data_IF_780186341567
#
_entry.id   IF_780186341567
#
_cell.length_a   1.000
_cell.length_b   1.000
_cell.length_c   1.000
_cell.angle_alpha   90.00
_cell.angle_beta   90.00
_cell.angle_gamma   90.00
#
_symmetry.space_group_name_H-M   'P 1'
#
loop_
_entity.id
_entity.type
_entity.pdbx_description
1 polymer ?
#
# COMPACT_ATOMS: atom_id res chain seq x y z
N UNK A 1 -2.00 -14.46 5.23
CA UNK A 1 -2.11 -14.53 4.13
C UNK A 1 -3.30 -16.37 4.76
N UNK A 2 -4.47 -16.22 3.51
CA UNK A 2 -5.66 -17.12 4.09
C UNK A 2 -5.17 -18.33 3.59
N UNK A 3 -5.10 -19.62 4.12
CA UNK A 3 -4.08 -20.21 3.71
C UNK A 3 -5.38 -21.17 2.77
N UNK A 4 -6.41 -21.10 2.89
CA UNK A 4 -7.40 -22.00 2.31
C UNK A 4 -7.95 -21.16 1.15
N UNK A 5 -7.65 -19.89 1.35
CA UNK A 5 -7.69 -18.94 -0.04
C UNK A 5 -7.04 -19.17 -1.10
N UNK A 6 -5.71 -19.58 -0.93
CA UNK A 6 -4.61 -19.45 -1.81
C UNK A 6 -4.93 -20.21 -2.91
N UNK A 7 -4.52 -19.93 -4.30
CA UNK A 7 -5.02 -20.53 -5.52
C UNK A 7 -3.60 -21.60 -5.76
N UNK A 8 -2.44 -21.29 -4.79
CA UNK A 8 -1.40 -22.05 -5.14
C UNK A 8 -1.07 -21.59 -6.67
N UNK A 9 -0.80 -20.31 -6.91
CA UNK A 9 -0.78 -19.97 -8.28
C UNK A 9 1.00 -20.36 -8.40
N UNK A 10 1.73 -20.85 -9.78
CA UNK A 10 3.04 -20.63 -9.59
C UNK A 10 3.74 -19.66 -9.51
N UNK A 11 4.94 -19.89 -8.69
CA UNK A 11 6.12 -18.84 -8.65
C UNK A 11 6.82 -17.77 -9.83
N UNK A 12 7.09 -19.01 -10.97
CA UNK A 12 7.37 -18.73 -12.33
C UNK A 12 7.27 -20.09 -13.02
N UNK A 13 6.35 -19.99 -13.95
CA UNK A 13 5.82 -20.98 -15.06
C UNK A 13 5.93 -20.62 -16.62
N UNK A 14 6.61 -21.22 -17.68
CA UNK A 14 6.73 -21.13 -18.91
C UNK A 14 5.66 -22.32 -19.82
N UNK A 15 4.57 -21.46 -19.92
CA UNK A 15 3.44 -23.06 -20.61
C UNK A 15 2.80 -22.95 -22.19
N UNK A 16 2.81 -23.68 -23.11
CA UNK A 16 2.32 -23.47 -23.79
C UNK A 16 0.49 -23.54 -23.82
N UNK A 17 -0.17 -22.47 -24.30
CA UNK A 17 -1.73 -22.84 -24.42
C UNK A 17 -2.34 -23.19 -25.55
N UNK A 18 -3.40 -23.51 -25.61
CA UNK A 18 -4.62 -24.31 -26.96
C UNK A 18 -4.16 -23.37 -28.45
N UNK A 19 -3.72 -22.15 -28.23
CA UNK A 19 -3.03 -21.55 -29.43
C UNK A 19 -1.97 -22.30 -29.85
N UNK A 20 -1.34 -23.00 -29.72
CA UNK A 20 -0.20 -23.37 -30.25
C UNK A 20 -0.93 -24.04 -31.87
N UNK A 21 -0.42 -24.00 -32.82
CA UNK A 21 -0.21 -24.68 -34.21
C UNK A 21 0.18 -25.33 -34.65
N UNK A 22 1.41 -25.93 -34.15
CA UNK A 22 2.68 -26.79 -34.44
C UNK A 22 3.30 -26.34 -35.58
N UNK A 23 3.19 -25.23 -35.33
CA UNK A 23 4.15 -24.66 -36.74
C UNK A 23 4.84 -25.43 -37.22
N UNK A 24 5.66 -25.61 -38.75
CA UNK A 24 6.63 -26.68 -39.33
C UNK A 24 8.41 -26.32 -38.91
N UNK A 25 7.93 -24.87 -39.07
CA UNK A 25 9.58 -24.57 -38.64
C UNK A 25 10.13 -24.75 -37.29
N UNK A 26 9.15 -25.21 -36.32
CA UNK A 26 9.12 -24.79 -34.47
C UNK A 26 10.05 -23.97 -33.79
N UNK A 27 10.13 -22.77 -34.16
CA UNK A 27 11.15 -21.26 -34.01
C UNK A 27 10.80 -21.28 -32.01
N UNK A 28 10.23 -21.64 -30.91
CA UNK A 28 10.66 -21.80 -30.16
C UNK A 28 11.28 -22.83 -29.57
N UNK A 29 11.24 -23.96 -30.28
CA UNK A 29 12.65 -25.61 -29.89
C UNK A 29 13.68 -24.62 -30.29
N UNK A 30 13.70 -24.50 -31.59
CA UNK A 30 15.01 -23.86 -32.11
C UNK A 30 15.84 -22.81 -31.10
N UNK A 31 15.13 -22.01 -30.36
CA UNK A 31 15.46 -20.58 -29.98
C UNK A 31 16.10 -21.09 -28.38
N UNK A 32 15.42 -22.09 -28.26
CA UNK A 32 15.62 -22.95 -26.26
C UNK A 32 16.76 -23.13 -25.87
N UNK A 33 18.03 -22.23 -25.49
CA UNK A 33 18.66 -22.97 -24.97
C UNK A 33 19.64 -24.25 -23.84
N UNK A 34 18.55 -24.36 -23.53
CA UNK A 34 18.37 -26.08 -22.81
C UNK A 34 17.23 -27.44 -23.44
N UNK A 35 17.22 -26.99 -24.71
CA UNK A 35 16.41 -28.22 -25.49
C UNK A 35 15.12 -28.35 -24.81
N UNK A 36 14.62 -27.85 -23.84
CA UNK A 36 13.54 -28.27 -23.28
C UNK A 36 12.09 -28.39 -23.52
N UNK A 37 12.04 -28.08 -25.41
CA UNK A 37 10.92 -27.69 -25.82
C UNK A 37 10.93 -28.97 -26.96
N UNK A 38 10.00 -30.06 -26.61
CA UNK A 38 9.75 -31.17 -27.76
C UNK A 38 8.15 -30.83 -28.21
N UNK A 39 8.07 -31.47 -29.78
CA UNK A 39 6.37 -31.60 -30.03
C UNK A 39 5.76 -32.69 -29.96
N UNK A 40 4.72 -32.80 -29.36
CA UNK A 40 3.60 -33.99 -29.41
C UNK A 40 2.34 -33.62 -29.44
N UNK A 41 1.72 -34.84 -30.61
CA UNK A 41 0.36 -34.78 -31.00
C UNK A 41 0.28 -33.50 -31.49
N UNK A 42 0.78 -33.06 -32.41
CA UNK A 42 0.77 -31.64 -33.15
C UNK A 42 0.96 -30.20 -32.53
N UNK A 43 1.55 -30.52 -31.14
CA UNK A 43 1.67 -29.13 -30.39
C UNK A 43 3.08 -29.17 -29.67
N UNK A 44 3.49 -27.88 -29.71
CA UNK A 44 5.13 -28.00 -28.51
C UNK A 44 4.65 -28.24 -27.11
N UNK A 45 5.29 -28.51 -26.60
CA UNK A 45 5.58 -28.97 -24.73
C UNK A 45 7.12 -28.96 -24.15
N UNK A 46 6.53 -28.22 -23.29
CA UNK A 46 7.91 -27.73 -22.69
C UNK A 46 8.06 -28.17 -21.38
N UNK A 47 9.49 -28.89 -20.74
CA UNK A 47 9.70 -29.65 -20.05
C UNK A 47 10.21 -28.87 -18.87
N UNK A 48 9.56 -28.78 -17.67
CA UNK A 48 10.04 -28.12 -16.71
C UNK A 48 10.68 -28.02 -16.12
N UNK A 49 11.46 -29.65 -16.26
CA UNK A 49 12.64 -29.50 -15.16
C UNK A 49 13.59 -29.16 -15.74
N UNK A 50 13.71 -28.97 -17.16
CA UNK A 50 14.89 -28.96 -17.77
C UNK A 50 14.80 -27.12 -18.18
N UNK A 51 13.67 -26.21 -18.23
CA UNK A 51 13.26 -25.36 -18.39
C UNK A 51 13.39 -24.62 -17.63
N UNK A 52 14.62 -23.35 -18.04
CA UNK A 52 15.12 -22.37 -16.78
C UNK A 52 14.02 -20.79 -16.94
N UNK A 53 13.13 -20.86 -17.96
CA UNK A 53 12.17 -20.03 -17.60
C UNK A 53 12.92 -18.79 -18.18
N UNK A 54 13.52 -19.02 -19.12
CA UNK A 54 13.83 -17.51 -19.45
C UNK A 54 13.38 -16.44 -21.08
N UNK A 55 12.06 -17.16 -20.89
CA UNK A 55 11.26 -16.66 -21.98
C UNK A 55 11.43 -16.83 -23.20
N UNK A 56 12.51 -16.67 -23.97
CA UNK A 56 12.92 -16.18 -25.22
C UNK A 56 12.03 -17.12 -26.29
N UNK A 57 11.08 -18.27 -25.68
CA UNK A 57 10.09 -19.00 -26.54
C UNK A 57 8.98 -18.18 -26.99
N UNK A 58 8.98 -17.89 -25.81
CA UNK A 58 7.50 -16.95 -25.56
C UNK A 58 7.50 -15.48 -26.48
N UNK A 59 8.56 -14.83 -26.62
CA UNK A 59 8.96 -13.97 -27.58
C UNK A 59 9.08 -14.55 -28.99
N UNK A 60 9.91 -15.92 -29.59
CA UNK A 60 9.80 -15.79 -30.47
C UNK A 60 8.47 -17.21 -31.19
N UNK A 61 7.57 -16.99 -30.42
CA UNK A 61 6.44 -17.32 -30.58
C UNK A 61 5.32 -16.58 -31.68
N UNK A 62 5.68 -17.20 -33.04
CA UNK A 62 4.57 -16.05 -33.87
C UNK A 62 3.08 -16.09 -33.42
N UNK A 63 2.82 -16.89 -32.85
CA UNK A 63 1.16 -16.72 -32.25
C UNK A 63 1.46 -16.57 -30.83
N UNK A 64 1.65 -16.14 -30.61
CA UNK A 64 1.74 -16.05 -28.89
C UNK A 64 1.35 -16.90 -28.03
N UNK A 65 1.18 -18.48 -28.67
CA UNK A 65 0.72 -19.47 -27.80
C UNK A 65 1.50 -20.16 -26.63
N UNK A 66 2.45 -19.67 -26.24
CA UNK A 66 4.26 -19.35 -25.31
C UNK A 66 3.58 -18.40 -24.40
N UNK A 67 3.22 -19.13 -22.91
CA UNK A 67 3.03 -17.78 -21.89
C UNK A 67 4.00 -17.93 -20.67
N UNK A 68 4.05 -17.12 -20.25
CA UNK A 68 5.22 -16.46 -18.99
C UNK A 68 4.16 -16.66 -18.09
N UNK A 69 3.76 -16.93 -17.09
CA UNK A 69 2.70 -17.26 -15.64
C UNK A 69 4.03 -16.66 -14.76
N UNK A 70 3.27 -16.09 -13.50
CA UNK A 70 4.14 -16.33 -12.35
C UNK A 70 2.87 -15.11 -11.15
N UNK A 71 3.31 -15.78 -10.19
CA UNK A 71 2.26 -15.82 -9.09
C UNK A 71 1.92 -14.26 -8.73
N UNK A 72 0.87 -13.81 -8.86
CA UNK A 72 0.78 -12.13 -9.13
C UNK A 72 1.00 -11.43 -7.64
N UNK A 73 1.06 -12.23 -6.37
CA UNK A 73 1.78 -11.38 -5.00
C UNK A 73 2.86 -11.23 -5.26
N UNK A 74 3.40 -12.39 -5.54
CA UNK A 74 5.25 -12.33 -5.80
C UNK A 74 5.17 -11.46 -6.91
N UNK A 75 5.55 -11.22 -8.05
CA UNK A 75 5.48 -10.66 -9.20
C UNK A 75 5.55 -8.67 -8.43
N UNK A 76 4.34 -8.81 -7.73
CA UNK A 76 3.86 -7.51 -7.35
C UNK A 76 4.55 -7.13 -5.84
N UNK A 77 5.41 -7.75 -5.52
CA UNK A 77 6.48 -7.68 -4.01
C UNK A 77 8.21 -7.34 -4.29
N UNK A 78 7.94 -5.97 -4.37
CA UNK A 78 9.34 -4.67 -4.89
C UNK A 78 10.64 -5.50 -4.00
N UNK A 79 10.23 -6.03 -2.95
CA UNK A 79 11.58 -6.31 -1.97
C UNK A 79 11.98 -8.34 -2.06
N UNK A 80 10.62 -9.15 -2.97
CA UNK A 80 10.86 -10.63 -2.83
C UNK A 80 10.50 -11.13 -2.05
N UNK A 81 9.92 -11.02 -0.99
CA UNK A 81 9.40 -11.74 0.41
C UNK A 81 8.28 -12.99 0.33
N UNK A 82 7.95 -12.99 -0.15
CA UNK A 82 6.93 -14.02 -1.01
C UNK A 82 7.54 -14.83 -1.77
N UNK A 83 7.27 -15.88 -0.87
CA UNK A 83 8.08 -17.34 -1.58
C UNK A 83 6.45 -18.59 -1.31
N UNK A 84 6.58 -19.59 -2.01
CA UNK A 84 5.56 -20.98 -1.76
C UNK A 84 6.22 -21.58 -0.28
N UNK A 85 5.27 -22.12 0.51
CA UNK A 85 5.36 -22.83 1.30
C UNK A 85 5.07 -24.25 0.63
N UNK A 86 5.49 -25.23 1.49
CA UNK A 86 5.35 -26.56 1.42
C UNK A 86 4.27 -27.12 0.62
N UNK A 87 3.38 -27.00 0.94
CA UNK A 87 2.08 -27.15 0.14
C UNK A 87 1.98 -26.18 -1.17
N UNK A 88 2.80 -25.35 -1.87
CA UNK A 88 2.88 -24.28 -3.10
C UNK A 88 2.08 -23.12 -2.79
N UNK A 89 1.72 -23.03 -1.32
CA UNK A 89 0.65 -21.51 -1.23
C UNK A 89 1.62 -20.50 -0.50
N UNK A 90 0.84 -19.43 -0.85
CA UNK A 90 2.24 -18.18 -0.79
C UNK A 90 2.35 -18.12 0.68
N UNK A 91 3.71 -17.57 1.15
CA UNK A 91 3.71 -17.24 2.35
C UNK A 91 4.73 -16.38 2.50
N UNK A 92 4.71 -15.37 3.55
CA UNK A 92 5.63 -13.84 3.27
C UNK A 92 6.81 -14.34 4.59
N UNK A 93 7.71 -13.95 4.21
CA UNK A 93 9.25 -13.84 5.04
C UNK A 93 8.96 -12.59 5.76
N UNK A 94 8.30 -12.03 7.23
CA UNK A 94 8.56 -11.18 7.29
C UNK A 94 9.61 -10.14 8.03
N UNK A 95 10.53 -10.95 7.84
CA UNK A 95 12.28 -10.57 7.80
C UNK A 95 12.49 -9.30 6.59
N UNK A 96 11.80 -9.88 5.50
CA UNK A 96 11.81 -9.35 4.27
C UNK A 96 10.90 -8.08 3.91
N UNK A 97 9.55 -8.55 4.67
CA UNK A 97 8.10 -7.68 4.02
C UNK A 97 8.60 -6.04 5.01
N UNK A 98 7.96 -5.24 4.29
CA UNK A 98 7.92 -3.67 4.58
C UNK A 98 6.24 -3.39 4.39
N UNK A 99 5.62 -4.07 5.44
CA UNK A 99 4.10 -4.28 4.75
C UNK A 99 3.14 -3.23 4.13
N UNK A 100 3.50 -3.16 2.70
CA UNK A 100 3.12 -2.33 1.92
C UNK A 100 1.87 -2.55 1.17
N UNK A 101 1.51 -3.49 1.38
CA UNK A 101 -0.06 -4.13 0.92
C UNK A 101 0.13 -4.38 -0.60
N UNK A 102 0.81 -3.89 -1.42
CA UNK A 102 0.88 -4.58 -2.70
C UNK A 102 0.81 -5.97 -3.35
N UNK A 103 0.88 -6.92 -2.61
CA UNK A 103 0.72 -8.11 -2.62
C UNK A 103 -0.66 -8.50 -2.22
N UNK A 104 -1.40 -7.53 -1.33
CA UNK A 104 -3.07 -7.58 -1.01
C UNK A 104 -3.71 -7.34 -1.83
N UNK A 105 -3.28 -5.77 -3.08
CA UNK A 105 -4.29 -5.72 -3.98
C UNK A 105 -4.02 -6.50 -5.09
N UNK A 106 -3.40 -7.24 -5.34
CA UNK A 106 -2.52 -8.08 -6.48
C UNK A 106 -3.35 -9.24 -6.30
N UNK A 107 -3.47 -9.87 -5.59
CA UNK A 107 -4.33 -11.22 -5.02
C UNK A 107 -5.70 -11.43 -5.39
N UNK A 108 -6.16 -11.98 -6.72
CA UNK A 108 -7.22 -12.32 -7.36
C UNK A 108 -7.89 -13.05 -6.53
N UNK A 109 -7.62 -13.91 -5.54
CA UNK A 109 -8.40 -14.65 -4.88
C UNK A 109 -8.57 -13.71 -3.63
N UNK A 110 -8.20 -12.67 -3.22
CA UNK A 110 -8.49 -12.62 -1.89
C UNK A 110 -7.68 -13.17 -0.99
N UNK A 111 -6.73 -13.73 -1.39
CA UNK A 111 -5.70 -14.56 -0.11
C UNK A 111 -5.10 -13.62 1.01
N UNK A 112 -4.75 -12.96 0.46
CA UNK A 112 -3.78 -11.75 1.14
C UNK A 112 -4.63 -10.85 1.92
N UNK A 113 -4.96 -10.65 2.42
CA UNK A 113 -5.33 -9.80 3.76
C UNK A 113 -4.77 -9.35 4.78
N UNK A 114 -5.04 -7.71 5.18
CA UNK A 114 -4.34 -6.97 6.37
C UNK A 114 -5.11 -7.37 7.60
N UNK A 115 -4.85 -6.68 8.50
CA UNK A 115 -5.87 -6.85 9.96
C UNK A 115 -6.30 -5.53 9.69
N UNK A 116 -8.07 -5.71 9.39
CA UNK A 116 -8.98 -4.73 9.22
C UNK A 116 -9.42 -4.66 10.97
N UNK A 117 -9.54 -3.37 11.11
CA UNK A 117 -10.18 -2.70 12.55
C UNK A 117 -11.33 -2.05 11.92
N UNK A 118 -12.11 -2.11 11.61
CA UNK A 118 -13.72 -1.89 11.24
C UNK A 118 -14.79 -2.56 12.45
N UNK A 119 -14.43 -3.41 12.57
CA UNK A 119 -15.30 -3.85 13.88
C UNK A 119 -15.12 -3.73 15.08
N UNK A 120 -13.90 -3.09 15.70
CA UNK A 120 -12.97 -2.45 16.70
C UNK A 120 -13.44 -1.13 16.96
N UNK A 121 -13.61 -0.50 15.67
CA UNK A 121 -13.91 0.97 15.40
C UNK A 121 -15.64 1.07 15.61
N UNK A 122 -16.25 0.22 15.49
CA UNK A 122 -17.90 0.30 14.81
C UNK A 122 -18.13 -0.11 16.15
N UNK A 123 -17.17 -0.77 17.23
CA UNK A 123 -17.65 -1.23 18.69
C UNK A 123 -17.39 -0.10 19.45
N UNK A 124 -16.33 0.71 19.24
CA UNK A 124 -15.99 1.90 20.04
C UNK A 124 -16.93 3.47 20.12
N UNK A 125 -17.17 3.46 18.61
CA UNK A 125 -18.35 4.23 18.57
C UNK A 125 -19.61 3.80 18.89
N UNK A 126 -19.86 2.50 19.04
CA UNK A 126 -21.50 2.60 19.20
C UNK A 126 -21.53 1.96 21.52
N UNK A 127 -19.97 2.50 21.68
CA UNK A 127 -19.95 2.62 23.30
C UNK A 127 -20.20 4.10 23.45
N UNK A 128 -19.74 5.10 22.78
CA UNK A 128 -20.03 6.06 22.77
C UNK A 128 -18.87 6.64 22.99
N UNK A 129 -17.77 6.60 22.62
CA UNK A 129 -16.64 6.36 22.55
C UNK A 129 -16.52 7.72 21.93
N UNK A 130 -15.69 9.37 22.01
CA UNK A 130 -15.13 9.87 21.18
C UNK A 130 -14.61 9.95 20.37
N UNK A 131 -14.66 9.15 18.76
CA UNK A 131 -13.83 8.76 17.97
C UNK A 131 -13.66 10.28 16.91
N UNK A 132 -12.10 10.47 16.84
CA UNK A 132 -11.87 11.59 16.05
C UNK A 132 -10.96 11.11 14.56
N UNK A 133 -11.82 11.25 13.62
CA UNK A 133 -11.12 10.81 11.74
C UNK A 133 -9.87 11.96 11.67
N UNK A 134 -9.10 11.38 11.49
CA UNK A 134 -7.99 12.00 10.49
C UNK A 134 -7.40 11.48 9.35
N UNK A 135 -7.96 12.21 8.64
CA UNK A 135 -7.94 12.04 7.23
C UNK A 135 -6.21 12.27 6.06
N UNK A 136 -5.74 11.21 5.70
CA UNK A 136 -4.83 11.50 4.86
C UNK A 136 -5.18 12.38 3.80
N UNK A 137 -4.16 13.09 3.52
CA UNK A 137 -4.15 14.49 2.10
C UNK A 137 -4.33 13.37 1.37
N UNK A 138 -4.38 12.50 1.05
CA UNK A 138 -4.59 11.66 -0.64
C UNK A 138 -6.19 11.53 -0.95
N UNK A 139 -7.02 11.93 0.23
CA UNK A 139 -8.51 11.58 -0.03
C UNK A 139 -8.80 12.14 -0.88
N UNK A 140 -8.22 13.29 -1.45
CA UNK A 140 -8.91 13.91 -3.07
C UNK A 140 -9.12 13.17 -3.97
N UNK A 141 -10.04 13.19 -4.89
CA UNK A 141 -10.69 12.15 -5.34
C UNK A 141 -10.59 10.85 -5.32
N UNK A 142 -10.80 10.52 -3.73
CA UNK A 142 -10.78 8.77 -3.65
C UNK A 142 -12.62 8.58 -4.04
N UNK A 143 -13.72 9.73 -3.61
CA UNK A 143 -15.24 9.26 -3.29
C UNK A 143 -15.72 10.50 -4.54
N UNK A 144 -16.51 9.78 -5.20
CA UNK A 144 -17.36 10.48 -6.26
C UNK A 144 -18.32 11.41 -5.93
N UNK A 145 -17.81 13.07 -6.42
CA UNK A 145 -18.57 14.70 -5.93
C UNK A 145 -18.03 14.47 -4.66
N UNK A 146 -17.05 14.28 -4.36
CA UNK A 146 -16.55 14.56 -2.44
C UNK A 146 -16.15 15.63 -2.42
N UNK A 147 -16.77 16.52 -1.49
CA UNK A 147 -15.85 17.82 -1.07
C UNK A 147 -15.45 17.69 0.35
N UNK A 148 -14.57 18.41 1.42
CA UNK A 148 -14.23 18.59 2.61
C UNK A 148 -15.41 18.77 3.36
N UNK A 149 -16.52 19.41 3.35
CA UNK A 149 -17.62 19.70 3.75
C UNK A 149 -18.61 18.18 3.57
N UNK A 150 -18.82 17.86 2.61
CA UNK A 150 -19.55 16.61 2.43
C UNK A 150 -18.74 15.34 2.82
N UNK A 151 -17.54 15.57 3.06
CA UNK A 151 -16.58 14.13 3.43
C UNK A 151 -17.20 14.42 5.02
N UNK A 152 -16.37 15.80 5.57
CA UNK A 152 -16.88 15.30 7.20
C UNK A 152 -18.34 15.25 7.65
N UNK A 153 -19.72 15.61 7.11
CA UNK A 153 -20.74 15.25 6.88
C UNK A 153 -21.06 13.62 7.29
N UNK A 154 -20.74 13.23 6.08
CA UNK A 154 -20.31 11.51 5.59
C UNK A 154 -19.49 10.88 7.18
N UNK A 155 -18.82 11.55 7.29
CA UNK A 155 -18.47 11.09 8.86
C UNK A 155 -18.95 10.69 10.01
N UNK A 156 -19.73 12.21 10.09
CA UNK A 156 -20.29 12.29 11.75
C UNK A 156 -21.92 11.41 11.31
N UNK A 157 -21.96 10.93 9.93
CA UNK A 157 -23.17 10.15 9.96
C UNK A 157 -22.81 8.65 10.51
N UNK A 158 -21.77 8.24 9.85
CA UNK A 158 -20.48 7.36 10.45
C UNK A 158 -20.48 7.49 11.73
N UNK A 159 -20.81 8.10 12.41
CA UNK A 159 -20.71 8.46 14.15
C UNK A 159 -19.41 8.80 14.49
N UNK A 160 -18.89 9.22 13.81
CA UNK A 160 -17.31 10.06 14.41
C UNK A 160 -17.43 11.61 14.93
N UNK A 161 -16.64 11.67 15.82
CA UNK A 161 -17.69 12.84 16.62
C UNK A 161 -16.81 14.16 15.77
N UNK A 162 -15.66 13.96 15.02
CA UNK A 162 -15.05 15.05 14.45
C UNK A 162 -13.94 14.11 13.09
N UNK A 163 -13.68 15.19 12.47
CA UNK A 163 -13.13 14.80 11.15
C UNK A 163 -11.93 16.19 11.18
N UNK A 164 -10.34 15.66 11.12
CA UNK A 164 -9.11 16.38 10.96
C UNK A 164 -8.79 16.11 9.52
N UNK A 165 -7.94 17.10 8.92
CA UNK A 165 -7.19 16.46 7.97
C UNK A 165 -5.49 16.31 8.45
N UNK A 166 -5.11 15.30 7.91
CA UNK A 166 -3.71 15.25 8.46
C UNK A 166 -2.69 15.71 7.97
N UNK A 167 -2.90 16.96 6.92
CA UNK A 167 -2.22 18.21 6.11
C UNK A 167 -1.27 18.85 7.35
N UNK A 168 -1.93 19.36 8.29
CA UNK A 168 -1.65 20.29 9.44
C UNK A 168 -0.37 19.39 9.91
N UNK A 169 -0.49 17.55 10.07
CA UNK A 169 0.87 17.47 10.82
C UNK A 169 1.50 17.07 9.78
N UNK A 170 1.49 17.10 8.44
CA UNK A 170 2.44 17.29 7.21
C UNK A 170 3.16 18.97 7.26
N UNK A 171 2.58 19.85 7.37
CA UNK A 171 3.09 21.07 7.60
C UNK A 171 4.17 21.29 8.82
N UNK A 172 4.08 20.69 9.55
CA UNK A 172 4.50 20.49 11.37
C UNK A 172 5.78 19.54 10.84
N UNK A 173 5.66 18.33 10.62
CA UNK A 173 6.54 17.70 9.79
C UNK A 173 7.82 17.99 8.97
N UNK A 174 6.97 18.68 7.98
CA UNK A 174 7.90 19.94 6.94
C UNK A 174 9.10 20.80 7.55
N UNK A 175 8.58 21.39 8.48
CA UNK A 175 9.56 22.33 9.14
C UNK A 175 10.30 21.23 9.87
N UNK A 176 9.95 20.28 10.64
CA UNK A 176 10.74 19.59 11.91
C UNK A 176 11.92 19.02 10.61
N UNK A 177 11.88 18.34 9.35
CA UNK A 177 12.34 17.48 8.61
C UNK A 177 13.53 18.91 8.22
N UNK A 178 12.83 20.18 7.52
CA UNK A 178 13.64 21.16 7.26
C UNK A 178 14.70 21.69 8.50
N UNK A 179 14.54 21.99 9.28
CA UNK A 179 15.70 21.78 10.20
C UNK A 179 16.90 20.76 10.33
N UNK A 180 16.07 19.91 10.42
CA UNK A 180 17.49 18.38 10.71
C UNK A 180 17.85 18.61 9.33
N UNK A 181 17.30 18.72 8.16
CA UNK A 181 18.18 19.07 7.08
C UNK A 181 19.06 19.64 7.04
N UNK A 182 18.75 20.92 7.67
CA UNK A 182 19.65 22.39 7.20
C UNK A 182 21.28 22.09 8.23
N UNK A 183 20.73 21.08 9.38
CA UNK A 183 21.65 21.03 10.63
C UNK A 183 22.60 19.93 10.03
N UNK A 184 22.11 19.07 9.52
CA UNK A 184 22.80 17.81 9.14
C UNK A 184 23.55 17.45 8.02
N UNK A 185 23.00 17.79 6.77
CA UNK A 185 23.28 18.26 5.38
C UNK A 185 24.01 19.18 4.85
N UNK A 186 25.38 18.97 4.42
CA UNK A 186 26.42 18.13 4.12
C UNK A 186 27.07 17.44 5.30
N UNK A 187 26.73 18.14 6.38
CA UNK A 187 27.79 18.08 7.81
C UNK A 187 28.34 16.91 8.25
N UNK A 188 27.03 16.11 8.39
CA UNK A 188 27.03 14.33 9.03
C UNK A 188 26.04 13.55 8.12
N UNK A 189 25.35 14.11 7.34
CA UNK A 189 25.16 13.23 6.00
C UNK A 189 25.18 13.64 4.76
N UNK A 190 25.03 13.04 3.86
CA UNK A 190 25.45 13.51 2.50
C UNK A 190 24.01 13.68 1.67
N UNK A 191 23.06 13.42 2.03
CA UNK A 191 21.82 13.47 2.16
C UNK A 191 20.93 12.94 3.31
N UNK A 192 19.77 13.52 2.68
CA UNK A 192 18.64 13.15 4.26
C UNK A 192 17.55 12.39 3.27
N UNK A 193 16.84 11.15 3.90
CA UNK A 193 15.46 11.08 2.80
C UNK A 193 14.30 11.41 4.20
N UNK A 194 13.41 11.84 3.48
CA UNK A 194 11.91 11.83 4.06
C UNK A 194 11.38 10.25 5.08
N UNK A 195 10.42 10.37 6.00
CA UNK A 195 10.33 9.32 6.61
C UNK A 195 8.68 9.27 6.59
N UNK A 196 7.90 9.79 5.72
CA UNK A 196 6.62 10.34 6.02
C UNK A 196 5.74 8.60 5.54
N UNK A 197 6.50 7.87 4.89
CA UNK A 197 5.98 6.83 4.15
C UNK A 197 6.77 5.48 4.95
N UNK A 198 6.31 4.79 5.88
CA UNK A 198 6.49 3.58 6.88
C UNK A 198 6.96 2.74 6.08
N UNK A 199 6.62 2.08 5.22
CA UNK A 199 6.85 1.11 3.82
C UNK A 199 8.36 1.23 3.18
N UNK A 200 8.52 2.64 2.57
CA UNK A 200 9.71 3.31 2.35
C UNK A 200 10.47 3.22 3.37
N UNK A 201 10.63 3.85 4.36
CA UNK A 201 11.27 3.73 5.47
C UNK A 201 12.02 2.49 6.13
N UNK A 202 11.09 1.79 6.39
CA UNK A 202 11.66 0.75 6.19
C UNK A 202 12.12 -0.35 5.38
N UNK A 203 12.24 -0.27 3.65
CA UNK A 203 12.50 -0.53 2.92
C UNK A 203 14.20 0.03 2.86
N UNK A 204 14.30 0.94 2.65
CA UNK A 204 15.56 1.97 2.59
C UNK A 204 16.43 1.82 3.95
N UNK A 205 16.20 1.26 5.29
CA UNK A 205 17.04 0.72 6.58
C UNK A 205 17.24 -0.68 6.20
N UNK A 206 16.41 -1.75 5.88
CA UNK A 206 16.45 -2.95 5.40
C UNK A 206 17.79 -2.80 4.23
N UNK A 207 17.42 -2.62 3.34
CA UNK A 207 17.91 -2.88 1.97
C UNK A 207 19.42 -2.24 1.88
N UNK A 208 19.39 -1.05 2.74
CA UNK A 208 20.37 -0.02 2.68
C UNK A 208 20.63 0.49 3.41
N UNK A 209 21.38 -0.35 4.50
CA UNK A 209 21.69 -0.41 5.59
C UNK A 209 23.27 0.69 6.00
N UNK A 210 23.61 0.86 5.03
CA UNK A 210 24.91 1.85 5.39
C UNK A 210 23.99 3.56 5.25
N UNK A 211 23.07 3.79 4.53
CA UNK A 211 22.77 4.70 4.30
C UNK A 211 20.94 4.78 5.78
N UNK A 212 21.07 3.94 6.17
CA UNK A 212 20.16 4.21 7.31
C UNK A 212 20.12 5.13 8.43
N UNK A 213 21.34 5.84 8.84
CA UNK A 213 21.07 7.30 9.24
C UNK A 213 21.01 8.00 8.48
N UNK A 214 20.84 7.88 6.82
CA UNK A 214 20.37 9.46 6.19
C UNK A 214 18.93 9.60 6.20
N UNK A 215 18.01 8.78 6.95
CA UNK A 215 16.47 8.82 6.53
C UNK A 215 16.13 8.98 8.18
N UNK A 216 15.31 10.35 7.88
CA UNK A 216 14.53 11.35 8.50
C UNK A 216 14.11 10.52 10.06
N UNK A 217 14.60 10.93 11.17
CA UNK A 217 13.58 10.29 12.29
C UNK A 217 12.83 11.53 12.57
N UNK A 218 12.23 12.40 12.11
CA UNK A 218 10.77 13.84 12.04
C UNK A 218 9.67 12.13 12.35
N UNK A 219 8.88 12.89 13.21
CA UNK A 219 7.64 11.91 13.19
C UNK A 219 6.82 12.64 11.87
N UNK A 220 6.29 11.06 12.13
CA UNK A 220 5.47 11.17 10.40
C UNK A 220 4.31 11.98 10.98
N UNK A 221 3.15 12.56 9.66
CA UNK A 221 2.33 13.52 9.82
C UNK A 221 1.25 12.96 10.63
N UNK A 222 1.03 11.49 10.08
CA UNK A 222 -0.35 10.74 11.11
C UNK A 222 -0.19 10.72 12.75
N UNK A 223 1.40 10.28 13.27
CA UNK A 223 1.47 10.23 14.04
C UNK A 223 1.29 12.15 15.36
N UNK A 224 1.77 12.90 14.27
CA UNK A 224 1.96 14.43 14.82
C UNK A 224 0.43 14.85 14.75
N UNK A 225 -0.35 14.79 13.89
CA UNK A 225 -1.81 15.11 14.23
C UNK A 225 -2.65 14.45 15.05
N UNK A 226 -2.34 12.99 15.03
CA UNK A 226 -2.86 12.38 16.76
C UNK A 226 -2.32 13.05 17.74
N UNK A 227 -0.91 13.26 18.14
CA UNK A 227 -0.59 13.84 19.06
C UNK A 227 -0.87 14.83 19.66
N UNK A 228 -1.36 15.79 18.74
CA UNK A 228 -1.73 17.24 18.64
C UNK A 228 -3.31 17.31 19.06
N UNK A 229 -3.73 15.95 18.28
CA UNK A 229 -5.63 16.40 18.69
C UNK A 229 -5.56 15.65 20.24
N UNK A 230 -4.84 14.68 20.45
CA UNK A 230 -4.39 14.04 22.22
C UNK A 230 -4.24 15.28 23.18
N UNK A 231 -3.70 16.26 22.79
CA UNK A 231 -3.43 17.58 24.00
C UNK A 231 -5.48 18.07 24.31
N UNK A 232 -5.74 18.29 22.92
CA UNK A 232 -6.98 19.00 23.66
C UNK A 232 -8.40 18.27 23.86
N UNK A 233 -8.05 16.66 23.66
CA UNK A 233 -9.02 15.69 23.37
C UNK A 233 -8.16 14.03 23.85
N UNK A 234 -7.99 14.28 25.22
CA UNK A 234 -6.71 12.98 25.86
C UNK A 234 -7.89 12.19 25.63
N UNK A 235 -8.69 11.71 26.30
CA UNK A 235 -9.79 10.90 26.23
C UNK A 235 -10.68 10.19 24.55
N UNK A 236 -10.06 10.96 23.82
CA UNK A 236 -10.58 10.70 22.35
C UNK A 236 -9.99 9.63 21.54
N UNK A 237 -10.43 8.60 21.42
CA UNK A 237 -9.95 7.76 20.26
C UNK A 237 -9.73 8.17 19.12
N UNK A 238 -8.28 8.04 18.24
CA UNK A 238 -8.07 8.41 16.93
C UNK A 238 -8.03 7.43 16.01
N UNK A 239 -8.86 7.69 14.74
CA UNK A 239 -8.94 6.79 13.79
C UNK A 239 -8.07 7.56 12.47
N UNK A 240 -7.16 6.88 11.85
CA UNK A 240 -6.56 7.48 11.01
C UNK A 240 -7.21 6.81 9.61
N UNK A 241 -7.32 7.47 8.49
CA UNK A 241 -7.78 6.83 7.49
C UNK A 241 -6.60 7.25 5.90
N UNK A 242 -6.73 6.26 5.53
CA UNK A 242 -5.50 6.62 4.17
C UNK A 242 -5.29 5.61 3.25
N UNK A 243 -4.30 5.84 2.44
CA UNK A 243 -4.31 4.98 1.03
C UNK A 243 -3.52 3.77 1.01
N UNK A 244 -3.21 3.24 2.32
CA UNK A 244 -2.30 1.96 2.81
C UNK A 244 -2.68 1.45 3.74
N UNK A 245 -2.24 -0.01 3.77
CA UNK A 245 -1.86 -0.64 4.56
C UNK A 245 -1.36 -0.80 5.62
N UNK A 246 0.14 0.23 5.29
CA UNK A 246 1.54 0.62 5.57
C UNK A 246 1.26 1.44 7.30
N UNK A 247 -0.06 2.23 7.19
CA UNK A 247 -0.04 2.67 8.41
C UNK A 247 -0.53 1.85 9.47
N UNK A 248 -0.97 0.92 9.40
CA UNK A 248 -1.28 -0.18 10.20
C UNK A 248 -0.33 -0.73 11.04
N UNK A 249 0.71 -1.01 10.13
CA UNK A 249 1.67 -1.45 10.66
C UNK A 249 2.28 0.02 11.98
N UNK A 250 2.19 1.19 11.23
CA UNK A 250 2.88 1.65 12.04
C UNK A 250 2.30 2.31 13.16
N UNK A 251 1.03 2.31 13.03
CA UNK A 251 0.20 2.68 14.18
C UNK A 251 0.38 1.58 15.51
N UNK A 252 0.77 0.37 14.83
CA UNK A 252 0.75 -0.95 15.97
C UNK A 252 2.04 -1.16 16.46
N UNK A 253 3.52 -0.16 16.32
CA UNK A 253 4.55 -0.42 16.70
C UNK A 253 4.66 0.63 17.87
N UNK A 254 5.02 0.11 18.79
CA UNK A 254 5.38 0.33 20.28
C UNK A 254 6.64 1.44 20.39
N UNK A 255 7.69 1.51 19.40
CA UNK A 255 8.31 2.29 19.33
C UNK A 255 7.93 3.68 18.70
N UNK A 256 6.87 3.44 18.11
CA UNK A 256 6.41 5.08 17.69
C UNK A 256 5.55 5.47 18.62
N UNK A 257 4.65 5.03 19.76
CA UNK A 257 4.07 5.78 20.43
C UNK A 257 2.91 6.53 20.16
N UNK A 258 2.18 6.07 18.72
CA UNK A 258 1.66 6.46 17.66
C UNK A 258 -0.15 7.80 18.02
N UNK A 259 -0.77 7.30 18.93
CA UNK A 259 -1.64 7.51 19.61
C UNK A 259 -2.93 7.20 18.97
N UNK A 260 -2.69 6.65 17.85
CA UNK A 260 -3.63 6.23 17.39
C UNK A 260 -4.21 4.67 17.33
N UNK A 261 -5.21 4.45 17.71
CA UNK A 261 -5.91 3.84 17.94
C UNK A 261 -6.46 2.36 16.81
N UNK A 262 -6.88 3.37 15.99
CA UNK A 262 -7.83 2.46 14.61
C UNK A 262 -7.54 3.20 13.46
N UNK A 263 -6.35 2.21 12.41
CA UNK A 263 -6.76 2.78 10.83
C UNK A 263 -7.39 1.97 9.71
N UNK A 264 -8.37 3.09 9.14
CA UNK A 264 -8.89 2.43 7.83
C UNK A 264 -8.12 2.76 6.52
N UNK A 265 -8.28 2.07 5.41
CA UNK A 265 -8.32 2.41 4.40
C UNK A 265 -9.07 2.99 3.78
N UNK A 266 -8.73 3.81 2.55
CA UNK A 266 -10.20 4.40 1.71
C UNK A 266 -11.23 3.19 1.81
N UNK A 267 -11.06 2.08 0.97
CA UNK A 267 -11.84 1.18 0.82
C UNK A 267 -12.45 0.85 1.45
N UNK A 268 -11.76 0.65 2.76
CA UNK A 268 -12.60 -0.04 4.05
C UNK A 268 -13.66 1.32 4.59
N UNK A 269 -12.88 2.25 4.57
CA UNK A 269 -13.99 3.76 4.92
C UNK A 269 -15.21 3.77 3.90
N UNK A 270 -14.90 3.25 2.02
CA UNK A 270 -16.24 3.33 1.02
C UNK A 270 -17.11 2.26 1.66
N UNK A 271 -16.86 1.16 1.90
CA UNK A 271 -17.60 0.14 2.71
C UNK A 271 -18.30 0.33 3.71
N UNK A 272 -17.62 0.88 4.60
CA UNK A 272 -18.69 1.82 5.44
C UNK A 272 -19.85 2.41 4.55
N UNK A 273 -19.16 3.59 3.95
CA UNK A 273 -20.28 4.31 3.41
C UNK A 273 -21.66 3.69 2.88
N UNK A 274 -21.11 2.68 1.61
CA UNK A 274 -22.09 1.66 1.16
C UNK A 274 -22.88 1.10 2.03
N UNK A 275 -22.75 0.46 3.56
CA UNK A 275 -23.57 -0.03 4.47
C UNK A 275 -24.17 0.52 4.66
N UNK A 276 -24.29 2.37 5.29
CA UNK A 276 -25.08 2.75 5.44
C UNK A 276 -25.74 3.70 4.73
N UNK A 277 -25.53 3.56 3.33
CA UNK A 277 -26.44 4.19 2.38
C UNK A 277 -26.16 5.63 2.59
N UNK A 278 -25.29 6.05 2.63
CA UNK A 278 -24.08 6.90 2.72
C UNK A 278 -24.02 8.11 1.35
N UNK A 279 -24.43 8.52 0.49
CA UNK A 279 -24.41 8.76 -1.12
C UNK A 279 -24.41 10.49 -1.16
N UNK A 280 -22.64 10.87 -1.70
CA UNK A 280 -22.59 11.96 -2.04
C UNK A 280 -23.05 12.81 -2.20
N UNK A 281 -23.82 12.99 -2.86
CA UNK A 281 -24.80 13.68 -3.66
C UNK A 281 -26.14 14.05 -3.04
N UNK A 282 -26.21 13.27 -1.92
CA UNK A 282 -27.26 13.85 -1.22
C UNK A 282 -27.02 14.62 0.40
N UNK A 283 -25.62 15.34 0.38
CA UNK A 283 -24.97 15.72 1.51
C UNK A 283 -24.80 16.86 1.05
N UNK A 284 -25.50 17.85 2.24
CA UNK A 284 -24.90 19.06 2.11
C UNK A 284 -23.38 19.63 1.91
N UNK A 285 -23.40 20.34 1.03
CA UNK A 285 -21.97 21.20 0.70
C UNK A 285 -21.51 22.47 0.92
N UNK A 286 -20.36 22.69 1.47
CA UNK A 286 -19.81 24.11 2.19
C UNK A 286 -18.97 24.42 1.65
N UNK A 287 -18.91 25.55 0.29
CA UNK A 287 -17.95 25.90 -0.40
C UNK A 287 -16.49 26.42 -0.01
N UNK A 288 -16.80 27.02 1.71
CA UNK A 288 -15.89 27.44 2.68
C UNK A 288 -15.32 26.58 3.56
N UNK A 289 -15.47 25.30 3.38
CA UNK A 289 -15.10 24.25 4.02
C UNK A 289 -13.88 24.10 3.64
N UNK A 290 -12.67 24.12 4.60
CA UNK A 290 -11.20 24.19 4.08
C UNK A 290 -10.93 23.23 5.08
N UNK A 291 -11.79 22.48 5.77
CA UNK A 291 -11.16 21.57 6.69
C UNK A 291 -10.52 22.55 7.88
N UNK A 292 -9.40 22.25 8.55
CA UNK A 292 -8.81 23.12 8.92
C UNK A 292 -7.11 23.77 8.71
N UNK A 293 -7.63 24.73 7.84
CA UNK A 293 -6.71 25.38 7.39
C UNK A 293 -5.22 24.86 7.32
N UNK A 294 -5.02 23.65 6.55
CA UNK A 294 -3.68 23.28 5.95
C UNK A 294 -3.16 23.83 4.71
N UNK A 295 -1.66 24.21 4.66
CA UNK A 295 -0.90 24.63 3.57
C UNK A 295 -1.29 24.16 2.38
N UNK A 296 -0.56 24.61 1.47
CA UNK A 296 -0.87 23.56 -0.01
C UNK A 296 0.14 22.84 0.09
N UNK A 297 1.34 22.86 0.61
CA UNK A 297 2.94 21.82 0.65
C UNK A 297 1.99 21.16 2.18
N UNK A 298 1.75 20.92 2.72
CA UNK A 298 0.71 20.22 3.66
C UNK A 298 -0.19 18.99 2.92
N UNK A 299 -0.93 19.60 2.15
CA UNK A 299 -2.03 19.03 1.26
C UNK A 299 -0.90 18.22 -0.20
N UNK A 300 0.03 18.82 -0.16
CA UNK A 300 0.84 18.28 -1.23
C UNK A 300 1.71 16.58 -0.96
N UNK A 301 1.70 16.50 0.28
CA UNK A 301 1.90 15.27 0.31
C UNK A 301 1.05 14.25 -0.38
N UNK A 302 -0.29 14.76 -0.53
CA UNK A 302 -0.88 13.66 -1.15
C UNK A 302 -0.12 12.76 -2.71
N UNK A 303 0.80 13.78 -3.43
CA UNK A 303 1.37 13.32 -4.35
C UNK A 303 2.37 12.78 -3.97
N UNK A 304 3.23 11.79 -5.25
CA UNK A 304 4.53 11.25 -5.14
C UNK A 304 5.61 12.13 -4.93
N UNK A 305 6.68 12.65 -4.20
CA UNK A 305 7.75 13.44 -3.96
C UNK A 305 7.03 14.36 -3.11
N UNK A 306 5.80 14.62 -2.90
CA UNK A 306 5.19 15.65 -2.08
C UNK A 306 6.10 16.10 -0.62
N UNK A 307 6.14 15.58 0.19
CA UNK A 307 6.98 15.87 0.91
C UNK A 307 8.41 16.32 0.86
N UNK A 308 9.27 15.98 -0.29
CA UNK A 308 10.50 16.22 -0.16
C UNK A 308 10.44 18.07 -1.25
N UNK A 309 9.09 18.29 -1.89
CA UNK A 309 8.94 19.39 -2.27
C UNK A 309 8.86 20.27 -1.64
N UNK A 310 8.04 19.97 0.18
CA UNK A 310 7.18 20.65 0.64
C UNK A 310 8.40 21.38 1.80
N UNK A 311 9.49 20.34 1.58
CA UNK A 311 10.71 20.89 2.56
C UNK A 311 11.95 21.85 1.61
N UNK A 312 11.60 21.94 0.14
CA UNK A 312 12.53 22.94 -0.34
C UNK A 312 11.93 24.08 -0.39
#
# INVERSE_FOLDING_TARGET
VIKFACNRCPEKLVKVSDMCQGCLAHPCQEVCPKKAISFRNGRSHIDQDLCIKCGRCVTTCPYNAIVKVERPCAKACGVGAIRSDEHGRADIDYNKCVSCGMCLVNCPFGAIVDKGQIFQLIQSIKRGDEVIAIVAPAFVNQFPNMTPAKLREAMKRLGFANTAEVAIGADLCTIDEAHDFLEEVPSKHPFMGTSCCPAWSVMAKKNFPKFADCISMAMTPMVLTARLLKQDHPAARICFVGPCAAKKLEASRHSVRSEVDFVLTFEELMGMFEAKQINFDDLPDDPNDNFNNASADGRGFAVSGGGGAAGG
#
